data_IF_205369321627
#
_entry.id   IF_205369321627
#
_cell.length_a   1.000
_cell.length_b   1.000
_cell.length_c   1.000
_cell.angle_alpha   90.00
_cell.angle_beta   90.00
_cell.angle_gamma   90.00
#
_symmetry.space_group_name_H-M   'P 1'
#
loop_
_entity.id
_entity.type
_entity.pdbx_description
1 polymer ?
#
# COMPACT_ATOMS: atom_id res chain seq x y z
N UNK A 1 18.18 35.47 4.80
CA UNK A 1 18.70 35.35 3.12
C UNK A 1 16.93 34.62 2.76
N UNK A 2 16.59 34.48 1.97
CA UNK A 2 15.05 33.71 1.28
C UNK A 2 15.05 32.60 1.13
N UNK A 3 16.16 31.67 1.27
CA UNK A 3 16.81 30.45 0.85
C UNK A 3 16.44 30.14 2.37
N UNK A 4 17.06 30.70 3.40
CA UNK A 4 16.94 30.04 4.90
C UNK A 4 15.37 30.33 5.55
N UNK A 5 14.86 31.01 5.26
CA UNK A 5 13.47 30.93 5.63
C UNK A 5 12.30 30.14 5.02
N UNK A 6 12.88 30.04 3.53
CA UNK A 6 12.13 28.68 3.16
C UNK A 6 12.15 27.55 3.17
N UNK A 7 13.59 27.35 4.13
CA UNK A 7 14.30 25.85 4.19
C UNK A 7 13.14 26.08 5.79
N UNK A 8 13.39 27.00 6.83
CA UNK A 8 12.62 27.07 7.96
C UNK A 8 11.15 26.75 7.96
N UNK A 9 10.38 27.26 6.75
CA UNK A 9 9.13 26.85 6.66
C UNK A 9 8.84 25.76 5.96
N UNK A 10 9.46 25.31 5.43
CA UNK A 10 9.66 23.72 4.80
C UNK A 10 9.77 22.72 6.18
N UNK A 11 10.71 22.72 7.29
CA UNK A 11 11.10 22.18 8.54
C UNK A 11 10.06 22.13 8.94
N UNK A 12 9.29 23.43 8.93
CA UNK A 12 8.62 23.51 9.93
C UNK A 12 6.81 22.69 9.68
N UNK A 13 6.58 22.92 8.30
CA UNK A 13 5.50 22.00 7.73
C UNK A 13 5.97 20.81 7.80
N UNK A 14 7.04 20.25 7.45
CA UNK A 14 7.62 18.72 7.51
C UNK A 14 7.42 17.85 8.78
N UNK A 15 7.32 19.01 10.07
CA UNK A 15 7.84 18.23 11.55
C UNK A 15 5.91 18.70 12.18
N UNK A 16 5.74 19.32 11.79
CA UNK A 16 4.21 19.62 11.94
C UNK A 16 3.13 18.45 11.33
N UNK A 17 3.72 18.78 10.09
CA UNK A 17 2.37 17.95 8.57
C UNK A 17 1.95 18.86 8.27
N UNK A 18 0.99 19.80 9.09
CA UNK A 18 0.66 20.86 8.18
C UNK A 18 0.80 22.43 9.00
N UNK A 19 0.66 23.87 8.42
CA UNK A 19 0.62 24.92 9.06
C UNK A 19 -0.04 26.03 8.57
N UNK A 20 -0.82 26.39 9.24
CA UNK A 20 -1.44 27.81 8.93
C UNK A 20 -0.77 28.93 8.68
N UNK A 21 -1.62 30.18 7.51
CA UNK A 21 -1.24 31.46 7.59
C UNK A 21 -0.41 31.94 8.88
N UNK A 22 -1.07 31.98 9.98
CA UNK A 22 -0.54 32.75 10.92
C UNK A 22 0.42 32.22 11.97
N UNK A 23 0.61 30.33 11.71
CA UNK A 23 1.64 30.27 12.01
C UNK A 23 3.02 30.66 11.21
N UNK A 24 2.78 30.57 10.14
CA UNK A 24 3.57 30.76 8.82
C UNK A 24 4.41 32.13 8.88
N UNK A 25 3.35 33.22 9.65
CA UNK A 25 3.63 34.37 9.35
C UNK A 25 4.57 34.51 10.71
N UNK A 26 4.20 34.12 12.18
CA UNK A 26 5.16 33.83 13.27
C UNK A 26 6.37 33.71 12.85
N UNK A 27 6.40 32.41 12.45
CA UNK A 27 7.63 31.91 12.50
C UNK A 27 8.71 32.46 11.19
N UNK A 28 8.57 33.61 10.57
CA UNK A 28 8.91 34.47 9.17
C UNK A 28 9.54 35.48 9.55
N UNK A 29 9.07 36.00 10.93
CA UNK A 29 9.96 37.14 11.58
C UNK A 29 9.55 38.46 10.59
N UNK A 30 8.81 38.90 10.17
CA UNK A 30 9.01 40.47 9.67
C UNK A 30 8.47 40.20 8.49
N UNK A 31 8.19 39.44 7.38
CA UNK A 31 8.07 39.12 5.98
C UNK A 31 6.38 39.64 6.24
N UNK A 32 6.29 40.32 5.02
CA UNK A 32 4.46 40.37 4.59
C UNK A 32 3.73 39.11 3.98
N UNK A 33 2.72 39.28 3.87
CA UNK A 33 2.00 37.97 3.70
C UNK A 33 2.34 37.58 2.19
N UNK A 34 2.43 38.52 0.98
CA UNK A 34 2.80 38.61 -0.24
C UNK A 34 4.20 38.00 -0.09
N UNK A 35 5.00 38.08 0.41
CA UNK A 35 6.54 37.24 0.40
C UNK A 35 5.85 35.79 0.95
N UNK A 36 5.82 35.77 2.25
CA UNK A 36 5.39 34.54 2.34
C UNK A 36 4.12 33.67 1.20
N UNK A 37 3.38 34.11 0.94
CA UNK A 37 2.58 33.74 -0.43
C UNK A 37 3.59 33.14 -1.23
N UNK A 38 4.83 33.99 -2.23
CA UNK A 38 5.76 33.83 -2.91
C UNK A 38 6.52 32.52 -2.65
N UNK A 39 7.20 32.37 -0.85
CA UNK A 39 7.99 31.73 -0.61
C UNK A 39 6.87 30.58 -0.77
N UNK A 40 5.90 30.48 0.04
CA UNK A 40 4.98 28.92 -0.62
C UNK A 40 4.88 28.28 -1.94
N UNK A 41 4.50 28.91 -3.25
CA UNK A 41 4.48 29.14 -4.29
C UNK A 41 5.62 28.20 -4.40
N UNK A 42 6.87 29.21 -4.44
CA UNK A 42 7.93 28.40 -4.72
C UNK A 42 8.33 27.23 -4.47
N UNK A 43 7.80 27.21 -2.90
CA UNK A 43 8.09 25.26 -2.25
C UNK A 43 7.07 24.28 -2.81
N UNK A 44 5.65 25.01 -3.09
CA UNK A 44 4.63 23.78 -3.81
C UNK A 44 5.35 23.51 -5.68
N UNK A 45 5.89 24.62 -6.11
CA UNK A 45 6.63 24.70 -7.44
C UNK A 45 7.82 23.50 -7.07
N UNK A 46 8.80 23.39 -6.52
CA UNK A 46 9.47 22.71 -5.81
C UNK A 46 8.87 21.49 -5.31
N UNK A 47 7.81 20.55 -5.31
CA UNK A 47 7.31 19.92 -4.97
C UNK A 47 7.23 19.26 -3.17
N UNK A 48 7.65 20.38 -2.14
CA UNK A 48 8.06 20.47 -0.89
C UNK A 48 6.63 20.34 -0.18
N UNK A 49 5.66 20.70 -1.07
CA UNK A 49 4.54 21.23 0.03
C UNK A 49 3.41 21.68 -0.68
N UNK A 50 2.12 21.40 -0.35
CA UNK A 50 1.19 21.39 -1.02
C UNK A 50 0.13 22.62 -0.49
N UNK A 51 -0.81 23.55 -1.08
CA UNK A 51 -1.24 24.75 -0.40
C UNK A 51 -2.71 24.34 -0.46
N UNK A 52 -3.17 24.72 0.93
CA UNK A 52 -4.86 24.55 1.19
C UNK A 52 -4.94 25.50 1.56
N UNK A 53 -6.06 25.71 1.61
CA UNK A 53 -7.46 27.40 1.76
C UNK A 53 -6.70 27.70 3.36
N UNK A 54 -5.97 28.67 3.55
CA UNK A 54 -5.54 28.88 4.75
C UNK A 54 -4.23 28.54 5.24
N UNK A 55 -3.78 28.01 4.61
CA UNK A 55 -2.48 27.33 4.78
C UNK A 55 -1.44 26.51 3.98
N UNK A 56 -0.85 25.25 4.21
CA UNK A 56 -0.19 24.98 4.01
C UNK A 56 0.18 23.20 4.27
N UNK A 57 0.02 22.13 3.61
CA UNK A 57 0.92 20.88 4.13
C UNK A 57 1.91 20.51 3.20
N UNK A 58 2.06 19.28 3.93
CA UNK A 58 3.66 18.49 3.74
C UNK A 58 3.37 17.33 2.51
N UNK A 59 4.09 17.83 1.49
CA UNK A 59 3.55 16.79 0.21
C UNK A 59 3.49 14.82 0.84
N UNK A 60 4.38 15.10 1.35
CA UNK A 60 3.94 13.35 2.12
C UNK A 60 2.88 13.28 3.16
N UNK A 61 2.04 14.23 3.26
CA UNK A 61 0.91 13.90 3.83
C UNK A 61 -0.48 14.35 2.95
N UNK A 62 0.06 14.58 1.79
CA UNK A 62 -0.82 15.19 0.57
C UNK A 62 -0.68 13.89 -0.21
N UNK A 63 0.19 13.08 0.40
CA UNK A 63 0.71 11.79 -0.20
C UNK A 63 -0.48 10.48 0.22
N UNK A 64 -0.27 10.76 1.78
CA UNK A 64 -1.55 9.80 2.68
C UNK A 64 -2.62 9.68 2.50
N UNK A 65 -3.16 11.43 2.25
CA UNK A 65 -4.76 11.74 1.42
C UNK A 65 -5.35 10.78 0.54
N UNK A 66 -4.65 10.78 -0.46
CA UNK A 66 -4.15 10.25 -2.03
C UNK A 66 -3.42 8.96 -2.35
N UNK A 67 -2.94 8.41 -0.91
CA UNK A 67 -2.51 6.49 -0.95
C UNK A 67 -3.80 5.29 -0.82
N UNK A 68 -3.39 5.11 -1.53
CA UNK A 68 -4.15 3.94 -1.24
C UNK A 68 -4.15 2.92 -0.13
N UNK A 69 -5.70 2.46 0.14
CA UNK A 69 -6.03 1.36 1.51
C UNK A 69 -4.41 0.62 1.71
N UNK A 70 -3.65 0.08 0.46
CA UNK A 70 -2.61 -0.63 0.44
C UNK A 70 -1.65 0.26 0.84
N UNK A 71 -1.04 1.21 0.21
CA UNK A 71 -0.08 2.08 0.48
C UNK A 71 -0.13 2.22 2.18
N UNK A 72 -1.09 2.63 2.43
CA UNK A 72 -1.08 3.23 3.88
C UNK A 72 -0.71 1.83 5.00
N UNK A 73 -1.59 0.81 4.73
CA UNK A 73 -1.11 -0.46 5.39
C UNK A 73 0.47 -0.75 5.15
N UNK A 74 0.85 -0.25 4.28
CA UNK A 74 1.93 -1.50 4.13
C UNK A 74 3.02 -0.62 4.85
N UNK A 75 3.10 0.37 5.14
CA UNK A 75 3.71 1.31 6.27
C UNK A 75 3.72 0.45 7.96
N UNK A 76 2.58 0.06 7.69
CA UNK A 76 1.78 -0.21 9.29
C UNK A 76 2.41 -1.55 9.53
N UNK A 77 3.09 -1.36 10.97
CA UNK A 77 3.67 -3.15 11.16
C UNK A 77 4.34 -3.81 10.77
N UNK A 78 5.29 -3.53 10.05
CA UNK A 78 6.39 -4.12 8.97
C UNK A 78 6.95 -5.44 9.79
N UNK A 79 7.58 -5.10 11.19
CA UNK A 79 8.41 -6.20 11.64
C UNK A 79 7.23 -7.30 11.80
N UNK A 80 5.78 -6.74 12.29
CA UNK A 80 5.15 -8.10 12.41
C UNK A 80 4.32 -9.06 11.39
N UNK A 81 4.61 -8.55 9.99
CA UNK A 81 4.29 -8.87 8.90
C UNK A 81 5.54 -9.81 8.57
N UNK A 82 6.75 -9.00 8.95
CA UNK A 82 7.93 -9.74 8.45
C UNK A 82 7.98 -11.14 9.69
N UNK A 83 7.67 -10.87 10.29
CA UNK A 83 7.47 -12.57 11.30
C UNK A 83 6.59 -13.85 10.68
N UNK A 84 5.02 -12.70 10.28
CA UNK A 84 4.12 -13.77 9.95
C UNK A 84 4.89 -14.55 8.15
N UNK A 85 5.43 -13.82 7.77
CA UNK A 85 5.95 -14.02 6.18
C UNK A 85 7.21 -15.05 6.54
N UNK A 86 7.85 -15.35 7.49
CA UNK A 86 8.96 -15.96 7.78
C UNK A 86 8.09 -17.03 8.21
N UNK A 87 7.17 -17.12 8.96
CA UNK A 87 6.18 -18.25 9.33
C UNK A 87 5.96 -18.54 8.34
N UNK A 88 5.30 -18.59 7.11
CA UNK A 88 4.39 -19.02 6.26
C UNK A 88 5.10 -19.16 5.31
N UNK A 89 6.20 -18.90 4.25
CA UNK A 89 7.05 -19.02 3.68
C UNK A 89 7.81 -20.66 3.54
N UNK A 90 7.55 -21.22 4.91
CA UNK A 90 8.15 -22.60 5.11
C UNK A 90 7.42 -23.73 4.53
N UNK A 91 5.92 -22.98 4.27
CA UNK A 91 4.47 -23.97 3.81
C UNK A 91 4.72 -23.76 2.16
N UNK A 92 6.03 -22.88 1.37
CA UNK A 92 5.72 -22.73 0.55
C UNK A 92 6.99 -23.84 -0.70
N UNK A 93 6.26 -25.03 -1.06
CA UNK A 93 7.67 -25.96 -1.68
C UNK A 93 7.45 -25.83 -3.23
N UNK A 94 8.37 -26.09 -3.98
CA UNK A 94 8.55 -26.59 -5.33
C UNK A 94 7.55 -27.39 -5.39
N UNK A 95 7.20 -26.66 -7.09
CA UNK A 95 6.20 -27.44 -7.54
C UNK A 95 4.86 -27.33 -7.14
N UNK A 96 4.47 -26.54 -5.93
CA UNK A 96 2.91 -26.66 -5.19
C UNK A 96 2.65 -25.59 -6.43
N UNK A 97 1.04 -26.04 -6.17
CA UNK A 97 0.08 -24.89 -6.63
C UNK A 97 -0.25 -24.17 -5.71
N UNK A 98 -0.19 -22.90 -5.30
CA UNK A 98 0.09 -21.79 -3.93
C UNK A 98 -0.75 -20.71 -4.69
N UNK A 99 -2.05 -20.33 -3.51
CA UNK A 99 -2.49 -19.34 -4.06
C UNK A 99 -1.73 -18.22 -2.89
N UNK A 100 -1.92 -17.39 -3.46
CA UNK A 100 -1.57 -15.82 -2.71
C UNK A 100 -2.51 -14.94 -2.98
N UNK A 101 -3.13 -14.48 -1.86
CA UNK A 101 -4.07 -13.33 -1.74
C UNK A 101 -3.44 -11.82 -2.07
N UNK A 102 -4.20 -10.55 -2.21
CA UNK A 102 -3.54 -9.43 -1.81
C UNK A 102 -3.01 -9.50 -0.33
N UNK A 103 -2.22 -7.89 -0.43
CA UNK A 103 -1.94 -6.84 0.71
C UNK A 103 -0.96 -7.57 1.14
N UNK A 104 -0.83 -6.47 1.72
CA UNK A 104 1.16 -6.07 2.19
C UNK A 104 1.65 -6.96 3.11
N UNK A 105 0.73 -8.05 3.74
CA UNK A 105 1.47 -9.08 4.91
C UNK A 105 2.26 -9.73 3.32
N UNK A 106 1.41 -10.32 2.45
CA UNK A 106 1.59 -11.32 1.51
C UNK A 106 2.97 -10.38 0.42
N UNK A 107 2.81 -9.14 0.43
CA UNK A 107 4.03 -8.81 -0.33
C UNK A 107 4.85 -8.82 0.73
N UNK A 108 4.93 -9.09 2.04
CA UNK A 108 6.27 -9.04 3.13
C UNK A 108 6.68 -10.87 2.75
N UNK A 109 5.85 -11.66 2.44
CA UNK A 109 5.70 -13.11 2.26
C UNK A 109 6.82 -13.31 0.80
N UNK A 110 6.32 -12.69 -0.50
CA UNK A 110 6.78 -12.60 -1.74
C UNK A 110 8.18 -11.98 -1.84
N UNK A 111 8.92 -11.24 -0.90
CA UNK A 111 10.19 -10.83 -0.73
C UNK A 111 11.01 -11.60 -0.21
N UNK A 112 10.67 -12.84 0.50
CA UNK A 112 11.17 -13.56 1.33
C UNK A 112 11.07 -14.94 0.18
N UNK A 113 10.50 -15.17 -0.39
CA UNK A 113 10.50 -16.38 -1.54
C UNK A 113 11.61 -16.05 -2.28
N UNK A 114 12.61 -17.73 -2.35
CA UNK A 114 13.69 -17.72 -3.39
C UNK A 114 13.20 -17.79 -4.67
N UNK A 115 13.64 -17.86 -5.86
CA UNK A 115 13.93 -17.91 -7.57
C UNK A 115 13.57 -19.82 -7.01
N UNK A 116 12.48 -19.72 -7.38
CA UNK A 116 12.42 -21.52 -7.49
C UNK A 116 11.28 -21.87 -8.52
N UNK A 117 11.23 -22.86 -8.79
CA UNK A 117 9.92 -23.54 -9.87
C UNK A 117 8.58 -23.24 -8.80
N UNK A 118 7.67 -22.55 -9.06
CA UNK A 118 6.30 -22.55 -8.08
C UNK A 118 5.28 -22.18 -9.11
N UNK A 119 4.11 -22.54 -8.98
CA UNK A 119 3.04 -21.91 -10.12
C UNK A 119 2.22 -21.54 -8.73
N UNK A 120 1.88 -20.29 -9.03
CA UNK A 120 1.64 -18.97 -7.76
C UNK A 120 0.44 -18.47 -8.63
N UNK A 121 -0.94 -18.50 -8.29
CA UNK A 121 -2.06 -17.86 -8.38
C UNK A 121 -1.99 -16.98 -7.61
N UNK A 122 -2.56 -15.87 -7.54
CA UNK A 122 -3.36 -14.31 -6.79
C UNK A 122 -3.89 -13.78 -7.97
N UNK A 123 -4.62 -13.30 -6.67
CA UNK A 123 -5.57 -12.13 -6.47
C UNK A 123 -4.76 -10.55 -6.49
N UNK A 124 -3.16 -10.78 -5.67
CA UNK A 124 -3.13 -9.40 -5.98
C UNK A 124 -2.32 -9.18 -7.06
N UNK A 125 -2.51 -7.60 -8.04
CA UNK A 125 -1.68 -7.58 -9.37
C UNK A 125 -0.43 -6.87 -9.09
N UNK A 126 -0.35 -6.05 -8.22
CA UNK A 126 0.83 -6.21 -7.15
C UNK A 126 2.03 -7.12 -7.11
N UNK A 127 1.33 -8.31 -6.31
CA UNK A 127 1.91 -9.79 -6.02
C UNK A 127 2.37 -10.59 -7.36
N UNK A 128 1.69 -10.23 -8.49
CA UNK A 128 2.01 -10.83 -10.00
C UNK A 128 3.15 -9.83 -10.17
N UNK A 129 3.05 -8.93 -9.96
CA UNK A 129 4.23 -7.93 -10.69
C UNK A 129 5.40 -7.96 -10.01
N UNK A 130 5.20 -7.96 -8.96
CA UNK A 130 7.03 -8.87 -7.76
C UNK A 130 7.20 -9.68 -8.57
N UNK A 131 6.51 -11.09 -8.49
CA UNK A 131 7.01 -12.45 -8.50
C UNK A 131 7.26 -12.60 -9.83
N UNK A 132 6.75 -12.00 -11.14
CA UNK A 132 7.27 -11.70 -12.51
C UNK A 132 8.80 -11.82 -12.66
N UNK A 133 9.53 -10.73 -11.71
CA UNK A 133 11.03 -10.76 -11.69
C UNK A 133 11.32 -11.73 -11.45
N UNK A 134 10.84 -12.97 -10.81
CA UNK A 134 11.66 -13.97 -10.68
C UNK A 134 11.52 -15.36 -11.97
N UNK A 135 13.08 -15.15 -11.92
CA UNK A 135 13.05 -15.97 -13.28
C UNK A 135 12.29 -17.57 -13.49
N UNK A 136 12.29 -18.87 -12.03
CA UNK A 136 11.49 -19.69 -12.38
C UNK A 136 10.15 -20.18 -11.86
N UNK A 137 9.85 -18.63 -11.63
CA UNK A 137 8.29 -18.34 -10.98
C UNK A 137 6.97 -18.74 -12.16
N UNK A 138 5.99 -19.59 -12.09
CA UNK A 138 5.11 -19.38 -13.14
C UNK A 138 4.04 -18.47 -12.06
N UNK A 139 3.43 -17.42 -12.84
CA UNK A 139 2.31 -16.55 -11.75
C UNK A 139 1.37 -16.14 -12.72
N UNK A 140 0.35 -16.58 -12.39
CA UNK A 140 -0.91 -16.69 -13.05
C UNK A 140 -2.35 -15.46 -12.16
N UNK A 141 -2.78 -14.55 -12.37
CA UNK A 141 -3.30 -13.94 -11.89
C UNK A 141 -4.88 -14.42 -12.69
N UNK A 142 -5.61 -14.19 -11.46
CA UNK A 142 -7.37 -14.71 -11.44
C UNK A 142 -7.99 -13.89 -12.04
N UNK A 143 -7.56 -12.67 -12.63
CA UNK A 143 -8.35 -11.83 -13.23
C UNK A 143 -9.48 -11.09 -12.83
N UNK A 144 -10.10 -10.44 -13.50
CA UNK A 144 -11.66 -9.78 -13.04
C UNK A 144 -11.55 -8.22 -13.05
N UNK A 145 -12.55 -7.31 -11.96
CA UNK A 145 -12.01 -6.50 -11.18
C UNK A 145 -11.00 -6.01 -10.48
N UNK A 146 -10.04 -4.66 -10.94
CA UNK A 146 -9.06 -4.27 -10.22
C UNK A 146 -9.45 -3.40 -8.89
N UNK A 147 -9.23 -3.68 -7.89
CA UNK A 147 -9.44 -2.53 -6.39
C UNK A 147 -8.44 -1.59 -6.32
N UNK A 148 -8.42 -0.03 -7.05
CA UNK A 148 -7.15 0.39 -6.64
C UNK A 148 -6.89 0.59 -5.32
N UNK A 149 -7.91 0.07 -4.15
CA UNK A 149 -7.77 0.62 -2.67
C UNK A 149 -6.66 -0.79 -2.31
N UNK A 150 -7.03 -1.83 -2.76
CA UNK A 150 -6.44 -2.97 -2.26
C UNK A 150 -5.25 -3.50 -3.03
N UNK A 151 -5.52 -3.04 -4.66
CA UNK A 151 -4.57 -3.55 -6.06
C UNK A 151 -4.67 -4.88 -6.11
N UNK A 152 -5.95 -5.78 -5.88
CA UNK A 152 -6.56 -6.88 -6.20
C UNK A 152 -7.46 -7.24 -6.89
N UNK A 153 -7.59 -7.83 -7.84
CA UNK A 153 -8.68 -8.16 -8.48
C UNK A 153 -9.73 -9.59 -7.94
N UNK A 154 -11.18 -8.92 -8.04
CA UNK A 154 -12.31 -9.79 -7.93
C UNK A 154 -13.19 -10.12 -8.40
N UNK A 155 -14.43 -10.69 -8.32
CA UNK A 155 -15.43 -10.45 -9.05
C UNK A 155 -15.70 -11.77 -9.95
N UNK A 156 -17.08 -11.90 -10.60
CA UNK A 156 -17.45 -13.12 -11.32
C UNK A 156 -16.49 -13.65 -11.90
N UNK A 157 -15.84 -13.31 -12.88
CA UNK A 157 -14.87 -14.16 -13.93
C UNK A 157 -13.77 -14.54 -13.39
N UNK A 158 -12.94 -13.85 -11.60
CA UNK A 158 -11.87 -14.52 -10.97
C UNK A 158 -12.69 -15.59 -10.59
N UNK A 159 -13.31 -15.78 -9.47
CA UNK A 159 -14.55 -16.60 -8.96
C UNK A 159 -14.47 -17.86 -10.08
N UNK A 160 -15.08 -17.45 -10.93
CA UNK A 160 -15.09 -18.60 -12.43
C UNK A 160 -13.75 -19.19 -12.55
N UNK A 161 -13.02 -18.28 -12.82
CA UNK A 161 -11.58 -18.94 -12.83
C UNK A 161 -11.27 -20.39 -11.81
N UNK A 162 -11.40 -19.85 -10.30
CA UNK A 162 -10.96 -20.94 -9.70
C UNK A 162 -12.21 -21.75 -9.16
N UNK A 163 -12.66 -21.76 -9.62
CA UNK A 163 -13.52 -22.92 -10.03
C UNK A 163 -12.73 -24.03 -10.83
N UNK A 164 -12.20 -23.84 -11.71
CA UNK A 164 -11.28 -24.40 -12.94
C UNK A 164 -9.62 -24.77 -12.47
N UNK A 165 -9.56 -24.39 -10.94
CA UNK A 165 -8.07 -24.86 -10.24
C UNK A 165 -8.19 -25.80 -9.50
N UNK A 166 -6.75 -26.35 -9.21
CA UNK A 166 -6.52 -27.34 -7.59
C UNK A 166 -5.39 -26.64 -6.73
N UNK A 167 -5.80 -25.97 -6.12
CA UNK A 167 -4.69 -25.57 -5.44
C UNK A 167 -4.33 -26.44 -4.28
N UNK A 168 -2.59 -26.26 -3.84
CA UNK A 168 -2.37 -27.29 -3.02
C UNK A 168 -2.39 -26.45 -1.82
N UNK A 169 -1.72 -25.51 -1.71
CA UNK A 169 -1.56 -24.03 -0.45
C UNK A 169 -2.42 -23.04 -0.91
N UNK A 170 -2.74 -22.64 0.31
CA UNK A 170 -3.76 -20.94 0.17
C UNK A 170 -2.90 -20.31 1.48
N UNK A 171 -2.30 -19.40 1.09
CA UNK A 171 -2.10 -17.88 2.11
C UNK A 171 -2.62 -16.64 1.62
N UNK A 172 -3.87 -16.90 2.74
CA UNK A 172 -4.60 -15.72 2.63
C UNK A 172 -4.20 -14.51 3.63
N UNK A 173 -4.96 -13.34 3.53
CA UNK A 173 -5.21 -12.48 4.56
C UNK A 173 -6.64 -12.09 4.89
N UNK A 174 -7.18 -11.56 5.96
CA UNK A 174 -8.32 -11.51 6.81
C UNK A 174 -7.99 -9.97 7.17
N UNK A 175 -9.57 -9.32 7.26
CA UNK A 175 -9.65 -7.57 7.99
C UNK A 175 -9.59 -7.93 9.07
N UNK A 176 -10.23 -8.89 9.64
CA UNK A 176 -10.32 -9.35 11.31
C UNK A 176 -10.78 -10.91 11.79
N UNK A 177 -10.07 -10.99 13.00
CA UNK A 177 -10.42 -12.29 13.45
C UNK A 177 -10.97 -12.31 14.94
N UNK A 178 -11.81 -13.36 15.13
CA UNK A 178 -12.48 -13.46 16.44
C UNK A 178 -12.53 -14.93 16.53
N UNK A 179 -12.72 -15.38 18.20
CA UNK A 179 -13.19 -17.07 18.14
C UNK A 179 -15.01 -16.83 17.25
N UNK A 180 -15.61 -16.25 17.73
CA UNK A 180 -16.78 -15.99 17.55
C UNK A 180 -17.61 -16.14 15.91
N UNK A 181 -16.89 -15.49 15.03
CA UNK A 181 -17.26 -14.97 13.95
C UNK A 181 -15.76 -15.01 13.04
N UNK A 182 -14.91 -15.78 13.03
CA UNK A 182 -13.95 -16.49 12.54
C UNK A 182 -13.30 -15.34 11.87
N UNK A 183 -13.10 -15.42 10.25
CA UNK A 183 -12.36 -14.70 9.55
C UNK A 183 -13.20 -13.56 8.77
N UNK A 184 -13.01 -12.61 8.84
CA UNK A 184 -13.69 -11.42 8.00
C UNK A 184 -13.07 -10.53 7.16
N UNK A 185 -13.18 -9.89 6.16
CA UNK A 185 -13.26 -9.18 4.82
C UNK A 185 -14.19 -7.92 4.95
N UNK A 186 -13.11 -6.71 4.53
CA UNK A 186 -13.94 -5.54 4.71
C UNK A 186 -14.51 -5.34 2.89
N UNK A 187 -14.10 -6.04 2.15
CA UNK A 187 -14.89 -5.87 0.96
C UNK A 187 -15.66 -7.30 0.56
N UNK A 188 -16.95 -7.33 -0.44
CA UNK A 188 -17.85 -8.35 -0.43
C UNK A 188 -16.89 -9.00 -1.51
N UNK A 189 -16.67 -8.23 -2.62
CA UNK A 189 -16.26 -9.34 -3.70
C UNK A 189 -14.70 -9.88 -3.35
N UNK A 190 -14.01 -9.31 -2.94
CA UNK A 190 -12.69 -10.17 -1.98
C UNK A 190 -13.42 -11.26 -1.09
N UNK A 191 -14.37 -10.93 -0.39
CA UNK A 191 -14.82 -12.39 0.41
C UNK A 191 -15.57 -13.05 -0.39
N UNK A 192 -16.12 -13.14 -1.62
CA UNK A 192 -16.82 -14.08 -2.39
C UNK A 192 -15.70 -15.31 -2.91
N UNK A 193 -14.25 -14.35 -3.42
CA UNK A 193 -13.19 -14.86 -4.37
C UNK A 193 -12.73 -15.62 -2.94
N UNK A 194 -12.40 -15.16 -1.92
CA UNK A 194 -11.65 -15.69 -0.77
C UNK A 194 -12.44 -17.27 -0.47
N UNK A 195 -13.71 -17.59 -0.63
CA UNK A 195 -14.77 -18.75 -0.70
C UNK A 195 -14.77 -19.23 -1.66
N UNK A 196 -14.29 -18.88 -2.55
CA UNK A 196 -13.69 -20.12 -3.85
C UNK A 196 -12.61 -20.66 -3.41
N UNK A 197 -11.71 -20.23 -2.90
CA UNK A 197 -10.09 -20.89 -2.33
C UNK A 197 -10.55 -21.69 -1.20
N UNK A 198 -11.29 -22.14 -0.71
CA UNK A 198 -11.90 -22.54 0.60
C UNK A 198 -12.64 -23.86 0.10
#
# INVERSE_FOLDING_TARGET
MPTERRRSIREYIEAHGEANLDELMQLCNGCSSMTLWRDLKKLEDEGAIRRKRGGAIAVRLVQTEAESLYEQRSVVNPKAKRIIAQSAVQYVHQSDSVYLDAGSTIMALVHMLPDQYYNIITSGTNIASELSQKSKCNVTVVGGQVNGNTISCSGPQAEAFLDGVNIDIAIMVTSGFSLQSGFTSSHFSEHQLKRKVI
#
